data_IF_158404356502
#
_entry.id   IF_158404356502
#
_cell.length_a   1.000
_cell.length_b   1.000
_cell.length_c   1.000
_cell.angle_alpha   90.00
_cell.angle_beta   90.00
_cell.angle_gamma   90.00
#
_symmetry.space_group_name_H-M   'P 1'
#
loop_
_entity.id
_entity.type
_entity.pdbx_description
1 polymer ?
#
# COMPACT_ATOMS: atom_id res chain seq x y z
N UNK A 1 -5.19 -55.75 -28.86
CA UNK A 1 -5.63 -54.74 -27.74
C UNK A 1 -4.00 -54.60 -27.41
N UNK A 2 -3.40 -52.73 -27.88
CA UNK A 2 -2.61 -52.10 -27.08
C UNK A 2 -3.00 -51.02 -26.43
N UNK A 3 -2.44 -51.34 -25.22
CA UNK A 3 -2.26 -49.89 -24.48
C UNK A 3 -1.98 -48.73 -25.30
N UNK A 4 -2.99 -47.81 -24.54
CA UNK A 4 -2.58 -46.14 -25.17
C UNK A 4 -2.20 -45.34 -23.81
N UNK A 5 -0.64 -45.21 -24.26
CA UNK A 5 -0.60 -43.65 -23.30
C UNK A 5 -0.38 -42.67 -23.73
N UNK A 6 -1.31 -41.94 -23.00
CA UNK A 6 -1.29 -40.82 -22.90
C UNK A 6 -0.50 -39.63 -22.22
N UNK A 7 0.26 -39.17 -23.59
CA UNK A 7 1.25 -37.95 -23.19
C UNK A 7 0.36 -36.50 -23.49
N UNK A 8 -0.04 -36.05 -22.18
CA UNK A 8 -0.48 -35.00 -21.63
C UNK A 8 0.39 -34.04 -22.05
N UNK A 9 0.69 -33.36 -23.05
CA UNK A 9 1.40 -32.10 -23.59
C UNK A 9 1.12 -31.00 -22.83
N UNK A 10 1.62 -30.82 -21.77
CA UNK A 10 0.83 -29.21 -20.88
C UNK A 10 1.37 -28.70 -22.08
N UNK A 11 0.04 -27.86 -22.83
CA UNK A 11 0.51 -26.68 -24.18
C UNK A 11 1.56 -25.63 -23.06
N UNK A 12 2.36 -25.28 -23.76
CA UNK A 12 3.26 -24.40 -24.42
C UNK A 12 2.79 -23.16 -24.89
N UNK A 13 1.47 -22.70 -23.92
CA UNK A 13 0.77 -21.94 -25.79
C UNK A 13 0.62 -20.11 -24.58
N UNK A 14 1.12 -19.75 -23.88
CA UNK A 14 1.27 -18.52 -23.55
C UNK A 14 2.61 -17.69 -23.67
N UNK A 15 2.77 -16.53 -24.21
CA UNK A 15 3.80 -16.19 -24.55
C UNK A 15 5.22 -16.81 -25.98
N UNK A 16 4.65 -16.71 -26.37
CA UNK A 16 4.78 -15.90 -28.15
C UNK A 16 4.74 -14.57 -28.31
N UNK A 17 4.38 -13.39 -27.85
CA UNK A 17 3.97 -12.29 -28.59
C UNK A 17 5.23 -11.93 -29.19
N UNK A 18 4.83 -11.27 -29.98
CA UNK A 18 5.98 -10.30 -30.83
C UNK A 18 6.35 -9.20 -29.89
N UNK A 19 7.42 -8.38 -30.29
CA UNK A 19 7.52 -6.94 -29.85
C UNK A 19 6.40 -5.92 -30.17
N UNK A 20 6.11 -5.94 -31.87
CA UNK A 20 5.22 -4.94 -32.16
C UNK A 20 3.88 -5.32 -31.18
N UNK A 21 3.57 -6.56 -30.93
CA UNK A 21 2.30 -6.82 -30.05
C UNK A 21 2.99 -6.44 -28.45
N UNK A 22 3.86 -6.24 -28.27
CA UNK A 22 3.88 -5.60 -26.72
C UNK A 22 3.85 -4.28 -26.93
N UNK A 23 5.04 -3.68 -28.12
CA UNK A 23 4.53 -2.51 -28.51
C UNK A 23 2.83 -1.69 -28.16
N UNK A 24 2.16 -2.50 -28.87
CA UNK A 24 0.96 -2.05 -29.14
C UNK A 24 0.04 -2.47 -27.58
N UNK A 25 0.12 -3.36 -26.72
CA UNK A 25 -0.18 -2.98 -25.75
C UNK A 25 0.03 -2.23 -24.69
N UNK A 26 1.62 -2.05 -24.66
CA UNK A 26 2.30 -0.71 -23.83
C UNK A 26 1.73 0.57 -24.40
N UNK A 27 0.96 0.92 -25.63
CA UNK A 27 0.49 1.78 -26.25
C UNK A 27 -1.18 1.92 -25.80
N UNK A 28 -1.60 0.81 -25.47
CA UNK A 28 -3.20 0.58 -25.38
C UNK A 28 -3.59 0.72 -24.07
N UNK A 29 -3.01 0.09 -23.01
CA UNK A 29 -2.83 0.08 -21.41
C UNK A 29 -2.41 1.25 -20.81
N UNK A 30 -1.68 2.37 -21.20
CA UNK A 30 -0.81 3.52 -20.27
C UNK A 30 -0.22 3.05 -19.35
N UNK A 31 0.57 2.00 -19.43
CA UNK A 31 1.20 1.03 -18.72
C UNK A 31 2.27 1.94 -18.28
N UNK A 32 2.20 2.18 -16.59
CA UNK A 32 3.05 3.10 -15.59
C UNK A 32 4.61 2.93 -16.01
N UNK A 33 5.55 3.15 -15.70
CA UNK A 33 6.78 3.18 -15.89
C UNK A 33 7.33 1.60 -15.19
N UNK A 34 6.32 1.43 -14.16
CA UNK A 34 6.45 0.51 -13.24
C UNK A 34 6.17 -0.97 -14.04
N UNK A 35 4.79 -0.40 -14.81
CA UNK A 35 4.05 -1.78 -15.48
C UNK A 35 5.20 -2.13 -16.95
N UNK A 36 5.76 -0.79 -17.31
CA UNK A 36 6.71 -1.63 -18.41
C UNK A 36 7.98 -2.19 -17.90
N UNK A 37 8.99 -1.85 -16.78
CA UNK A 37 9.40 -2.17 -16.21
C UNK A 37 9.58 -3.87 -15.24
N UNK A 38 8.39 -4.75 -15.01
CA UNK A 38 7.59 -5.80 -14.84
C UNK A 38 7.68 -6.14 -16.27
N UNK A 39 7.52 -5.68 -17.26
CA UNK A 39 7.05 -6.43 -18.21
C UNK A 39 8.25 -6.61 -19.32
N UNK A 40 9.47 -6.00 -18.89
CA UNK A 40 10.57 -5.21 -19.73
C UNK A 40 11.51 -6.66 -18.88
N UNK A 41 10.93 -6.72 -17.51
CA UNK A 41 11.85 -7.49 -16.84
C UNK A 41 11.36 -9.19 -17.12
N UNK A 42 10.07 -9.66 -17.71
CA UNK A 42 9.61 -10.57 -18.28
C UNK A 42 10.10 -10.90 -19.18
N UNK A 43 10.34 -10.05 -19.97
CA UNK A 43 11.12 -10.22 -21.34
C UNK A 43 12.83 -10.55 -21.20
N UNK A 44 13.18 -9.72 -19.97
CA UNK A 44 14.68 -9.94 -19.99
C UNK A 44 15.49 -11.45 -18.91
N UNK A 45 14.12 -12.08 -18.79
CA UNK A 45 14.09 -13.03 -18.07
C UNK A 45 13.78 -14.18 -18.71
N UNK A 46 12.97 -14.07 -19.86
CA UNK A 46 12.41 -15.07 -21.54
C UNK A 46 14.19 -14.95 -22.40
N UNK A 47 14.75 -13.96 -22.23
CA UNK A 47 16.05 -13.80 -23.10
C UNK A 47 17.42 -13.92 -22.61
N UNK A 48 17.22 -15.31 -21.60
CA UNK A 48 18.43 -15.90 -20.52
C UNK A 48 19.32 -16.42 -21.90
N UNK A 49 19.15 -16.69 -22.93
CA UNK A 49 19.98 -16.94 -23.55
C UNK A 49 20.80 -16.39 -24.89
N UNK A 50 20.06 -15.06 -25.25
CA UNK A 50 20.99 -13.91 -26.10
C UNK A 50 21.94 -13.27 -25.38
N UNK A 51 22.87 -13.72 -26.05
CA UNK A 51 24.46 -13.17 -25.84
C UNK A 51 24.20 -11.65 -26.39
N UNK A 52 24.38 -10.75 -25.58
CA UNK A 52 24.53 -9.44 -25.86
C UNK A 52 25.03 -8.64 -24.80
N UNK A 53 26.41 -8.01 -25.11
CA UNK A 53 26.68 -7.24 -24.46
C UNK A 53 26.13 -5.78 -24.90
N UNK A 54 25.25 -5.95 -23.85
CA UNK A 54 24.19 -4.24 -23.91
C UNK A 54 24.24 -3.70 -22.37
N UNK A 55 24.74 -2.68 -22.44
CA UNK A 55 25.17 -1.64 -21.11
C UNK A 55 23.51 -1.38 -21.00
N UNK A 56 23.24 -1.47 -21.55
CA UNK A 56 21.13 -1.22 -21.27
C UNK A 56 20.11 -2.78 -20.58
N UNK A 57 20.81 -3.64 -21.64
CA UNK A 57 20.16 -4.79 -20.65
C UNK A 57 21.18 -4.89 -18.94
N UNK A 58 22.13 -5.09 -18.94
CA UNK A 58 23.12 -5.04 -18.07
C UNK A 58 22.36 -3.83 -16.50
N UNK A 59 22.30 -2.82 -17.22
CA UNK A 59 21.91 -1.95 -16.40
C UNK A 59 19.86 -1.93 -15.95
N UNK A 60 19.25 -2.73 -16.28
CA UNK A 60 18.06 -2.60 -15.93
C UNK A 60 17.91 -4.14 -15.39
N UNK A 61 19.08 -4.94 -15.24
CA UNK A 61 19.37 -5.96 -14.57
C UNK A 61 19.58 -5.33 -13.25
N UNK A 62 20.47 -4.55 -13.23
CA UNK A 62 20.65 -3.90 -11.96
C UNK A 62 19.67 -3.09 -11.32
N UNK A 63 18.89 -2.03 -12.03
CA UNK A 63 17.88 -1.56 -11.46
C UNK A 63 16.70 -3.10 -11.08
N UNK A 64 16.70 -3.91 -11.63
CA UNK A 64 15.82 -4.73 -11.10
C UNK A 64 16.17 -5.53 -9.61
N UNK A 65 17.59 -6.09 -9.47
CA UNK A 65 18.12 -6.55 -8.51
C UNK A 65 18.03 -5.60 -7.38
N UNK A 66 17.60 -4.02 -7.79
CA UNK A 66 17.76 -2.67 -6.53
C UNK A 66 16.83 -2.98 -5.95
N UNK A 67 15.35 -3.12 -6.95
CA UNK A 67 14.25 -3.02 -6.63
C UNK A 67 13.89 -3.83 -5.76
N UNK A 68 13.85 -5.52 -6.32
CA UNK A 68 13.96 -6.36 -5.00
C UNK A 68 14.33 -6.73 -3.76
N UNK A 69 15.59 -5.71 -3.75
CA UNK A 69 16.32 -5.25 -2.37
C UNK A 69 15.69 -4.83 -1.63
N UNK A 70 14.53 -3.50 -2.21
CA UNK A 70 14.10 -2.75 -1.78
C UNK A 70 12.90 -3.56 -1.48
N UNK A 71 12.32 -4.44 -1.80
CA UNK A 71 10.97 -4.65 -1.27
C UNK A 71 11.42 -5.88 -0.43
N UNK A 72 12.21 -6.51 -0.27
CA UNK A 72 12.95 -6.96 0.87
C UNK A 72 13.00 -6.70 2.25
N UNK A 73 13.55 -5.35 1.74
CA UNK A 73 14.21 -4.73 3.10
C UNK A 73 12.72 -3.53 3.40
N UNK A 74 11.60 -3.56 2.51
CA UNK A 74 10.40 -2.92 2.67
C UNK A 74 9.64 -4.05 3.60
N UNK A 75 9.89 -5.27 3.77
CA UNK A 75 8.90 -6.19 4.13
C UNK A 75 8.54 -5.98 5.49
N UNK A 76 6.91 -6.04 5.81
CA UNK A 76 6.49 -5.85 6.71
C UNK A 76 5.77 -7.37 7.46
N UNK A 77 6.61 -8.00 8.28
CA UNK A 77 5.86 -9.23 8.97
C UNK A 77 4.34 -8.11 10.21
N UNK A 78 3.55 -8.96 9.42
CA UNK A 78 2.32 -8.54 9.91
C UNK A 78 0.87 -9.78 10.30
N UNK A 79 0.70 -9.19 11.41
CA UNK A 79 -0.03 -10.85 11.46
C UNK A 79 -1.22 -10.79 10.94
N UNK A 80 -2.54 -11.53 10.86
CA UNK A 80 -3.16 -11.45 10.43
C UNK A 80 -4.39 -10.78 11.04
N UNK A 81 -4.61 -10.45 12.33
CA UNK A 81 -4.78 -9.42 12.70
C UNK A 81 -4.97 -8.39 12.14
N UNK A 82 -3.40 -7.85 10.88
CA UNK A 82 -3.80 -6.50 11.08
C UNK A 82 -3.96 -6.57 8.64
N UNK A 83 -4.41 -7.64 8.70
CA UNK A 83 -4.89 -8.15 7.39
C UNK A 83 -6.19 -6.78 7.24
N UNK A 84 -5.82 -6.76 5.55
CA UNK A 84 -7.10 -5.49 5.04
C UNK A 84 -8.38 -6.25 5.53
N UNK A 85 -8.43 -6.89 5.64
CA UNK A 85 -10.26 -7.75 5.25
C UNK A 85 -10.32 -7.36 6.87
N UNK A 86 -9.30 -8.07 7.93
CA UNK A 86 -9.62 -7.82 9.56
C UNK A 86 -9.76 -6.57 9.91
N UNK A 87 -8.55 -5.11 9.48
CA UNK A 87 -9.11 -4.12 9.43
C UNK A 87 -10.39 -3.52 9.38
N UNK A 88 -10.70 -3.74 8.21
CA UNK A 88 -11.83 -3.41 6.90
C UNK A 88 -13.30 -4.21 8.04
N UNK A 89 -13.15 -5.02 8.91
CA UNK A 89 -14.33 -5.31 9.21
C UNK A 89 -14.18 -5.29 10.79
N UNK A 90 -13.57 -4.52 12.06
CA UNK A 90 -13.60 -4.18 12.62
C UNK A 90 -13.87 -2.83 12.70
N UNK A 91 -13.17 -2.35 12.21
CA UNK A 91 -14.02 -0.68 11.43
C UNK A 91 -15.22 -0.42 11.11
N UNK A 92 -15.63 -1.71 10.75
CA UNK A 92 -17.44 -1.52 10.12
C UNK A 92 -18.42 -2.01 11.79
N UNK A 93 -17.35 -2.97 12.70
CA UNK A 93 -17.93 -3.29 13.62
C UNK A 93 -18.01 -2.43 15.10
N UNK A 94 -17.09 -0.72 15.22
CA UNK A 94 -16.68 -0.06 16.20
C UNK A 94 -17.98 1.10 16.42
N UNK A 95 -18.45 0.92 17.76
CA UNK A 95 -19.43 1.22 18.58
C UNK A 95 -18.47 2.58 18.83
N UNK A 96 -18.75 4.27 18.24
CA UNK A 96 -18.11 5.30 18.92
C UNK A 96 -18.64 5.49 20.11
N UNK A 97 -19.99 5.04 20.70
CA UNK A 97 -20.09 5.35 22.36
C UNK A 97 -19.06 4.46 22.91
N UNK A 98 -18.65 3.12 22.57
CA UNK A 98 -17.85 2.56 23.46
C UNK A 98 -16.55 3.10 24.14
N UNK A 99 -15.80 2.80 24.75
CA UNK A 99 -14.24 3.15 25.26
C UNK A 99 -13.60 2.68 24.50
N UNK A 100 -12.66 3.92 23.72
CA UNK A 100 -11.30 3.38 22.61
C UNK A 100 -10.41 2.22 23.47
N UNK A 101 -10.12 2.19 22.53
CA UNK A 101 -9.08 0.89 23.08
C UNK A 101 -7.84 0.92 21.76
N UNK A 102 -6.47 0.60 22.27
CA UNK A 102 -5.94 0.84 21.68
C UNK A 102 -5.65 0.51 20.37
N UNK A 103 -6.08 -0.71 20.13
CA UNK A 103 -6.25 -1.36 18.90
C UNK A 103 -7.44 -1.08 17.49
N UNK A 104 -8.56 0.18 18.07
CA UNK A 104 -9.50 0.73 17.56
C UNK A 104 -8.45 2.27 16.95
N UNK A 105 -8.04 2.15 18.47
CA UNK A 105 -6.53 3.31 17.59
C UNK A 105 -5.73 2.86 16.64
N UNK A 106 -4.76 1.99 16.26
CA UNK A 106 -4.06 1.52 15.71
C UNK A 106 -4.60 1.11 14.15
N UNK A 107 -6.32 0.63 14.15
CA UNK A 107 -6.99 0.54 13.28
C UNK A 107 -7.62 1.78 12.35
N UNK A 108 -7.81 3.21 13.44
CA UNK A 108 -8.07 4.21 12.35
C UNK A 108 -6.89 4.81 11.97
N UNK A 109 -5.52 4.36 13.04
CA UNK A 109 -4.76 5.01 12.20
C UNK A 109 -4.21 4.54 11.15
N UNK A 110 -4.35 3.08 10.87
CA UNK A 110 -4.07 2.26 9.65
C UNK A 110 -5.27 2.97 8.56
N UNK A 111 -6.73 3.05 8.44
CA UNK A 111 -7.59 3.71 7.98
C UNK A 111 -7.12 5.05 6.96
N UNK A 112 -6.63 5.68 7.89
CA UNK A 112 -6.63 7.34 7.70
C UNK A 112 -5.10 7.45 7.51
N UNK A 113 -3.67 6.64 6.99
CA UNK A 113 -2.92 6.67 6.62
C UNK A 113 -2.00 7.57 7.30
N UNK A 114 -2.05 7.82 9.30
CA UNK A 114 -1.73 9.07 9.65
C UNK A 114 -0.45 8.95 10.44
N UNK A 115 0.35 9.77 10.60
CA UNK A 115 1.40 9.49 11.27
C UNK A 115 0.23 9.98 13.24
N UNK A 116 1.32 9.43 14.16
CA UNK A 116 0.50 9.77 15.67
C UNK A 116 0.62 11.36 15.56
N UNK A 117 1.78 11.42 15.10
CA UNK A 117 1.68 13.47 15.49
C UNK A 117 0.37 14.50 14.51
N UNK A 118 -0.11 14.06 13.33
CA UNK A 118 -0.99 14.09 12.93
C UNK A 118 -2.76 13.91 13.10
N UNK A 119 -2.83 12.92 14.35
CA UNK A 119 -3.90 12.80 14.43
C UNK A 119 -4.78 13.41 15.43
N UNK A 120 -4.48 14.61 16.04
CA UNK A 120 -5.09 15.84 17.09
C UNK A 120 -5.60 16.87 16.18
N UNK A 121 -4.69 17.02 14.69
CA UNK A 121 -4.58 18.31 14.08
C UNK A 121 -5.42 17.49 12.73
N UNK A 122 -5.49 16.88 12.32
CA UNK A 122 -6.03 16.16 11.02
C UNK A 122 -7.57 16.69 10.95
N UNK A 123 -8.51 17.40 10.63
CA UNK A 123 -9.83 17.26 10.69
C UNK A 123 -10.26 16.89 8.98
N UNK A 124 -11.31 15.91 8.59
CA UNK A 124 -11.93 15.51 7.73
C UNK A 124 -13.51 16.51 7.49
N UNK A 125 -13.93 17.21 6.51
CA UNK A 125 -14.50 18.07 5.68
C UNK A 125 -15.21 17.44 4.67
N UNK A 126 -16.67 17.92 4.66
CA UNK A 126 -17.16 17.31 3.26
C UNK A 126 -16.35 17.92 2.05
N UNK A 127 -15.94 18.75 2.34
CA UNK A 127 -15.24 19.03 0.61
C UNK A 127 -13.97 18.00 1.22
N UNK A 128 -12.30 18.49 2.15
CA UNK A 128 -11.43 18.17 1.87
C UNK A 128 -10.91 17.44 3.62
N UNK A 129 -9.69 17.34 3.27
CA UNK A 129 -8.78 17.12 4.59
C UNK A 129 -8.22 18.01 4.44
N UNK A 130 -7.55 18.65 6.25
CA UNK A 130 -6.97 19.46 6.56
C UNK A 130 -5.83 19.37 7.52
N UNK A 131 -5.04 19.67 8.34
CA UNK A 131 -4.55 19.72 9.24
C UNK A 131 -3.11 18.31 9.56
N UNK A 132 -3.27 18.65 8.26
CA UNK A 132 -1.43 17.47 8.17
C UNK A 132 -0.09 17.77 8.29
N UNK A 133 0.68 17.17 9.23
CA UNK A 133 2.40 18.26 9.82
C UNK A 133 2.85 18.66 8.53
N UNK A 134 2.68 18.15 7.67
CA UNK A 134 4.42 18.55 6.42
C UNK A 134 4.33 19.93 6.15
N UNK A 135 3.28 21.06 6.27
CA UNK A 135 2.84 22.07 5.84
C UNK A 135 3.45 23.07 7.32
N UNK A 136 4.43 22.64 8.01
CA UNK A 136 4.94 24.34 9.23
C UNK A 136 5.09 25.07 8.42
N UNK A 137 4.82 26.51 9.05
CA UNK A 137 4.25 27.58 8.62
C UNK A 137 4.11 28.10 7.40
N UNK A 138 3.17 27.29 6.52
CA UNK A 138 2.49 27.23 5.59
C UNK A 138 1.11 27.70 6.12
N UNK A 139 -0.67 28.13 5.22
CA UNK A 139 -1.40 28.30 5.39
C UNK A 139 -1.88 26.40 5.12
N UNK A 140 -2.76 25.68 5.90
CA UNK A 140 -2.70 24.66 5.37
C UNK A 140 -3.95 24.45 4.33
N UNK A 141 -3.24 23.73 2.83
CA UNK A 141 -4.01 23.62 2.29
C UNK A 141 -5.02 22.23 1.62
N UNK A 142 -6.29 22.13 1.83
CA UNK A 142 -7.20 21.32 1.96
C UNK A 142 -6.82 20.26 0.67
N UNK A 143 -6.80 19.30 1.15
CA UNK A 143 -6.43 17.98 0.31
C UNK A 143 -7.81 16.58 -0.25
N UNK A 144 -7.86 16.09 -1.04
CA UNK A 144 -8.88 15.68 -1.41
C UNK A 144 -8.75 14.25 -0.50
N UNK A 145 -9.83 13.94 0.31
CA UNK A 145 -10.12 12.69 1.02
C UNK A 145 -9.83 11.21 0.30
N UNK A 146 -8.84 10.22 0.81
CA UNK A 146 -8.73 9.07 0.36
C UNK A 146 -8.11 8.20 1.52
N UNK A 147 -8.73 6.97 1.70
CA UNK A 147 -8.60 5.85 2.63
C UNK A 147 -8.82 4.55 1.99
N UNK A 148 -8.51 3.48 2.88
CA UNK A 148 -9.31 2.04 2.58
C UNK A 148 -10.59 2.02 3.10
N UNK A 149 -11.51 3.25 3.52
CA UNK A 149 -12.08 3.19 3.98
C UNK A 149 -13.15 4.35 3.49
N UNK A 150 -14.16 4.23 2.24
CA UNK A 150 -14.42 4.75 1.12
C UNK A 150 -15.62 5.75 1.56
N UNK A 151 -16.02 5.39 3.19
CA UNK A 151 -17.26 6.09 3.70
C UNK A 151 -16.73 7.09 4.42
N UNK A 152 -16.56 8.63 3.70
CA UNK A 152 -15.79 9.85 4.24
C UNK A 152 -16.57 9.85 5.75
N UNK A 153 -18.10 10.29 5.94
CA UNK A 153 -18.80 10.09 7.38
C UNK A 153 -18.55 9.36 8.06
N UNK A 154 -18.44 8.26 7.99
CA UNK A 154 -17.61 6.91 9.02
C UNK A 154 -16.25 7.19 8.99
N UNK A 155 -15.89 7.46 8.37
CA UNK A 155 -14.20 7.86 8.89
C UNK A 155 -13.80 8.86 9.65
N UNK A 156 -14.56 10.03 9.50
CA UNK A 156 -15.21 11.18 10.68
C UNK A 156 -15.62 11.42 11.68
N UNK A 157 -16.21 10.67 11.62
CA UNK A 157 -16.70 9.92 13.16
C UNK A 157 -16.10 9.20 13.88
N UNK A 158 -15.35 8.23 13.78
CA UNK A 158 -13.46 7.73 14.13
C UNK A 158 -12.65 8.66 14.04
N UNK A 159 -12.57 9.16 13.76
CA UNK A 159 -11.61 10.47 13.59
C UNK A 159 -11.74 11.26 14.95
N UNK A 160 -12.85 11.39 15.09
CA UNK A 160 -13.80 12.19 15.93
C UNK A 160 -13.58 11.85 17.41
N UNK A 161 -13.96 10.56 17.36
CA UNK A 161 -13.90 9.44 18.21
C UNK A 161 -12.64 9.55 19.09
N UNK A 162 -11.85 9.06 17.97
CA UNK A 162 -10.14 9.24 18.89
C UNK A 162 -9.81 10.48 19.17
N UNK A 163 -10.14 11.10 18.78
CA UNK A 163 -9.83 13.37 19.15
C UNK A 163 -10.56 13.65 20.34
N UNK A 164 -11.59 13.06 20.62
CA UNK A 164 -12.59 12.88 21.81
C UNK A 164 -11.72 12.29 23.26
N UNK A 165 -11.26 11.26 22.79
CA UNK A 165 -11.02 10.13 24.00
C UNK A 165 -9.72 10.90 24.54
N UNK A 166 -8.75 11.77 23.49
CA UNK A 166 -7.90 12.59 23.61
C UNK A 166 -7.74 13.66 24.50
N UNK A 167 -8.75 14.59 23.73
CA UNK A 167 -9.18 15.66 24.50
C UNK A 167 -10.04 15.37 25.97
N UNK A 168 -10.31 14.80 26.05
CA UNK A 168 -10.92 14.32 27.24
C UNK A 168 -10.00 13.15 28.75
N UNK A 169 -8.63 13.05 28.10
CA UNK A 169 -7.82 12.58 29.33
C UNK A 169 -8.12 10.80 29.13
N UNK A 170 -9.45 10.33 28.55
CA UNK A 170 -9.41 9.21 28.97
C UNK A 170 -8.08 7.94 27.46
N UNK A 171 -7.66 8.93 26.70
CA UNK A 171 -6.22 8.46 26.07
C UNK A 171 -5.16 9.14 26.23
N UNK A 172 -3.96 8.98 25.82
CA UNK A 172 -2.88 9.82 25.90
C UNK A 172 -2.73 10.13 24.33
N UNK A 173 -2.26 11.51 24.38
CA UNK A 173 -1.77 11.87 23.24
C UNK A 173 -0.58 11.16 22.73
N UNK A 174 -0.43 10.76 21.44
CA UNK A 174 0.34 9.83 21.11
C UNK A 174 1.19 10.16 20.08
N UNK A 175 1.29 11.99 19.74
CA UNK A 175 2.22 12.17 19.71
C UNK A 175 3.37 13.21 20.52
N UNK A 176 2.70 13.13 21.76
CA UNK A 176 3.79 13.48 22.96
C UNK A 176 5.04 12.63 23.22
N UNK A 177 6.53 13.75 23.11
CA UNK A 177 7.71 12.27 23.48
C UNK A 177 7.24 11.68 24.73
N UNK A 178 6.92 11.27 25.59
CA UNK A 178 6.96 10.29 26.42
C UNK A 178 6.32 9.55 26.41
N UNK A 179 5.36 9.34 25.25
CA UNK A 179 4.24 8.14 25.10
C UNK A 179 4.75 7.22 24.16
N UNK A 180 5.63 6.23 24.86
CA UNK A 180 6.13 4.81 24.82
C UNK A 180 4.87 4.07 24.29
N UNK A 181 3.82 3.86 25.32
CA UNK A 181 2.69 3.23 25.01
C UNK A 181 2.09 2.45 23.93
N UNK A 182 1.75 3.49 22.83
CA UNK A 182 1.30 3.35 21.28
C UNK A 182 2.59 2.20 20.51
N UNK A 183 3.71 3.25 20.70
CA UNK A 183 5.16 2.04 20.35
C UNK A 183 4.89 0.44 21.07
N UNK A 184 4.62 0.67 22.26
CA UNK A 184 4.87 -0.82 23.29
C UNK A 184 3.84 -1.85 22.76
N UNK A 185 2.34 -0.98 22.48
CA UNK A 185 1.33 -2.10 22.08
C UNK A 185 1.62 -2.41 20.64
N UNK A 186 2.29 -1.88 19.61
CA UNK A 186 2.65 -2.25 18.15
C UNK A 186 3.72 -3.04 18.39
N UNK A 187 4.44 -2.90 19.19
CA UNK A 187 5.85 -3.90 19.34
C UNK A 187 5.16 -5.48 19.75
N UNK A 188 4.39 -5.40 20.33
CA UNK A 188 3.40 -6.89 20.20
C UNK A 188 2.98 -7.89 19.24
N UNK A 189 3.20 -6.93 17.87
CA UNK A 189 3.01 -7.45 16.86
C UNK A 189 4.21 -6.84 15.59
N UNK A 190 5.37 -6.60 16.16
CA UNK A 190 6.58 -6.31 15.91
C UNK A 190 6.28 -5.27 14.61
N UNK A 191 5.22 -4.33 14.89
CA UNK A 191 5.03 -3.11 13.95
C UNK A 191 5.33 -1.65 15.06
N UNK A 192 5.49 -0.95 14.15
CA UNK A 192 5.83 0.64 14.46
C UNK A 192 4.88 1.58 13.83
N UNK A 193 4.87 2.51 14.18
CA UNK A 193 3.60 3.45 13.62
C UNK A 193 3.98 3.81 11.76
N UNK A 194 4.52 3.77 11.97
CA UNK A 194 5.43 4.33 10.11
C UNK A 194 4.82 2.54 9.29
N UNK A 195 5.08 1.65 9.57
CA UNK A 195 4.82 0.79 8.72
C UNK A 195 3.08 0.45 8.78
N UNK A 196 2.25 0.73 9.78
CA UNK A 196 0.54 1.49 9.67
C UNK A 196 0.25 2.09 8.62
N UNK A 197 1.22 3.09 8.53
CA UNK A 197 1.05 3.85 6.84
C UNK A 197 1.37 3.37 5.97
N UNK A 198 2.28 2.75 5.76
CA UNK A 198 2.46 1.75 4.68
C UNK A 198 1.93 0.65 4.50
N UNK A 199 1.07 0.24 5.35
CA UNK A 199 0.40 -0.81 5.20
C UNK A 199 -1.06 -0.44 4.02
N UNK A 200 -1.59 0.63 5.24
CA UNK A 200 -2.61 1.65 4.29
C UNK A 200 -2.39 2.13 2.46
N UNK A 201 -1.48 2.58 2.58
CA UNK A 201 -1.13 2.95 1.19
C UNK A 201 -1.66 1.70 0.16
N UNK A 202 -1.18 0.51 0.93
CA UNK A 202 -1.50 -0.73 -0.25
C UNK A 202 -2.81 -0.92 0.22
N UNK A 203 -3.53 -0.80 1.12
CA UNK A 203 -5.07 -1.20 1.09
C UNK A 203 -6.01 -0.20 0.67
N UNK A 204 -5.83 1.26 0.46
CA UNK A 204 -5.65 2.09 -0.29
C UNK A 204 -5.93 1.82 -1.73
N UNK A 205 -4.88 1.23 -1.92
CA UNK A 205 -4.47 0.84 -3.75
C UNK A 205 -5.60 -0.33 -4.06
N UNK A 206 -5.45 -0.96 -2.83
CA UNK A 206 -6.49 -2.36 -3.32
C UNK A 206 -8.08 -2.07 -3.13
N UNK A 207 -8.36 -1.73 -2.20
CA UNK A 207 -10.02 -1.01 -2.16
C UNK A 207 -10.46 -0.13 -2.89
N UNK A 208 -9.38 0.52 -3.37
CA UNK A 208 -9.71 1.28 -4.81
C UNK A 208 -9.84 1.25 -6.46
N UNK A 209 -8.76 -0.51 -6.39
CA UNK A 209 -9.09 -1.25 -7.20
C UNK A 209 -7.98 -0.49 -8.57
N UNK A 210 -7.04 0.09 -8.08
CA UNK A 210 -6.18 0.30 -8.89
C UNK A 210 -6.19 -0.22 -10.05
N UNK A 211 -5.84 0.09 -11.53
CA UNK A 211 -5.99 -0.63 -12.74
C UNK A 211 -4.48 -0.57 -13.22
N UNK A 212 -3.52 0.19 -12.38
CA UNK A 212 -2.30 -0.01 -12.82
C UNK A 212 -1.44 1.24 -12.00
N UNK A 213 0.14 0.94 -12.08
CA UNK A 213 0.93 1.56 -10.67
C UNK A 213 0.96 3.11 -11.16
N UNK A 214 0.14 4.12 -12.00
CA UNK A 214 0.11 5.21 -12.38
C UNK A 214 -1.10 5.36 -11.25
N UNK A 215 -2.43 4.91 -11.62
CA UNK A 215 -3.07 4.94 -10.39
C UNK A 215 -2.74 4.37 -9.66
N UNK A 216 -2.36 3.50 -8.72
CA UNK A 216 -1.72 3.25 -7.34
C UNK A 216 -1.06 4.24 -6.97
N UNK A 217 -0.13 4.81 -7.74
CA UNK A 217 0.78 6.49 -7.24
C UNK A 217 -0.73 7.44 -7.05
N UNK A 218 -1.21 7.73 -7.39
CA UNK A 218 -2.09 8.80 -7.53
C UNK A 218 -2.82 8.53 -6.43
N UNK A 219 -3.13 6.81 -5.54
CA UNK A 219 -4.20 6.79 -4.83
C UNK A 219 -3.07 7.04 -3.64
N UNK A 220 -2.40 6.44 -3.72
CA UNK A 220 -0.91 6.59 -2.24
C UNK A 220 -1.03 8.33 -1.72
N UNK A 221 -0.74 8.64 -2.85
CA UNK A 221 -0.85 10.29 -3.25
C UNK A 221 -1.85 10.81 -2.18
N UNK A 222 -2.69 10.62 -2.72
CA UNK A 222 -3.95 11.51 -2.00
C UNK A 222 -4.28 10.77 -0.32
N UNK A 223 -4.04 9.80 -0.34
CA UNK A 223 -3.73 9.07 1.28
C UNK A 223 -3.24 9.99 2.24
N UNK A 224 -1.95 9.38 1.43
CA UNK A 224 -0.48 10.08 2.37
C UNK A 224 -0.43 11.92 2.19
N UNK A 225 -1.67 12.27 1.62
CA UNK A 225 -1.42 13.52 1.62
C UNK A 225 -0.76 14.92 1.27
N UNK A 226 0.09 14.14 0.14
CA UNK A 226 1.25 14.41 -0.22
C UNK A 226 1.06 15.58 -1.32
N UNK A 227 1.97 16.84 -1.52
CA UNK A 227 1.94 17.57 -2.47
C UNK A 227 1.82 17.07 -4.10
N UNK A 228 0.99 17.69 -4.87
CA UNK A 228 0.93 17.12 -6.18
C UNK A 228 2.52 17.78 -6.83
N UNK A 229 2.93 18.85 -6.09
CA UNK A 229 3.80 19.51 -6.99
C UNK A 229 5.46 18.44 -6.31
N UNK A 230 5.37 17.54 -5.10
CA UNK A 230 6.34 16.76 -4.88
C UNK A 230 6.85 15.06 -5.63
N UNK A 231 7.04 15.28 -6.28
CA UNK A 231 7.90 14.51 -7.35
C UNK A 231 7.88 12.81 -6.58
N UNK A 232 7.27 11.72 -7.59
CA UNK A 232 7.00 10.35 -7.09
C UNK A 232 7.77 9.65 -6.37
N UNK A 233 9.05 10.19 -6.80
CA UNK A 233 10.11 9.30 -5.66
C UNK A 233 9.97 8.55 -4.37
N UNK A 234 9.24 9.69 -3.76
CA UNK A 234 9.02 9.47 -2.05
C UNK A 234 7.36 8.29 -2.25
N UNK A 235 6.45 8.23 -3.02
CA UNK A 235 5.84 7.70 -2.63
C UNK A 235 6.11 5.90 -3.12
N UNK A 236 6.85 5.91 -4.02
CA UNK A 236 7.67 4.42 -4.71
C UNK A 236 7.66 3.64 -3.04
N UNK A 237 8.36 4.19 -2.19
CA UNK A 237 8.53 3.70 -0.70
C UNK A 237 7.12 2.89 -0.25
N UNK A 238 6.37 3.57 -0.41
CA UNK A 238 4.80 2.89 0.51
C UNK A 238 3.97 2.18 -0.34
N UNK A 239 4.26 2.57 -1.51
CA UNK A 239 4.19 1.17 -2.83
C UNK A 239 4.19 0.01 -2.73
N UNK A 240 6.14 0.19 -2.68
CA UNK A 240 6.91 -1.14 -2.74
C UNK A 240 6.57 -1.67 -1.15
N UNK A 241 5.45 -2.23 -0.77
CA UNK A 241 5.09 -3.32 0.27
C UNK A 241 4.78 -5.01 0.17
N UNK A 242 5.02 -5.73 1.19
CA UNK A 242 4.37 -7.26 0.76
C UNK A 242 2.64 -6.75 1.14
N UNK A 243 2.03 -7.61 0.53
CA UNK A 243 1.02 -7.91 0.43
C UNK A 243 0.40 -9.33 0.81
N UNK A 244 -0.59 -9.46 1.83
CA UNK A 244 -1.45 -10.98 1.57
C UNK A 244 -2.66 -10.37 1.86
N UNK A 245 -3.54 -11.75 1.29
CA UNK A 245 -5.09 -11.65 1.75
C UNK A 245 -5.22 -12.45 2.85
N UNK A 246 -6.52 -12.20 3.37
CA UNK A 246 -6.82 -12.49 4.75
C UNK A 246 -6.59 -14.33 4.10
N UNK A 247 -6.35 -15.19 5.39
CA UNK A 247 -6.12 -16.93 5.24
C UNK A 247 -5.06 -17.07 4.70
N UNK A 248 -4.41 -16.36 3.59
CA UNK A 248 -3.19 -16.75 3.27
C UNK A 248 -1.81 -16.59 4.48
N UNK A 249 -1.12 -17.83 4.35
CA UNK A 249 -0.33 -17.78 5.34
C UNK A 249 0.97 -16.32 5.40
N UNK A 250 2.11 -16.12 6.54
CA UNK A 250 2.86 -15.17 6.62
C UNK A 250 3.72 -15.78 5.05
N UNK A 251 4.42 -16.56 4.95
CA UNK A 251 5.06 -16.87 3.67
C UNK A 251 4.77 -16.56 2.42
N UNK A 252 3.33 -16.23 2.34
CA UNK A 252 3.02 -15.92 1.60
C UNK A 252 2.67 -14.65 0.84
N UNK A 253 3.19 -13.91 2.02
CA UNK A 253 3.36 -12.31 1.59
C UNK A 253 4.68 -11.63 1.03
N UNK A 254 3.74 -11.38 -0.48
CA UNK A 254 4.70 -10.77 -1.94
C UNK A 254 4.63 -9.51 -1.98
N UNK A 255 6.01 -8.85 -2.58
CA UNK A 255 5.93 -7.53 -2.94
C UNK A 255 4.43 -6.86 -3.70
N UNK A 256 3.75 -6.47 -3.42
CA UNK A 256 2.39 -5.86 -3.89
C UNK A 256 2.56 -6.04 -5.33
N UNK A 257 1.77 -6.53 -6.52
CA UNK A 257 1.69 -6.06 -7.61
C UNK A 257 0.27 -6.13 -8.13
N UNK A 258 -0.08 -4.93 -8.81
CA UNK A 258 -1.61 -4.97 -9.13
C UNK A 258 -2.30 -6.16 -10.00
N UNK A 259 -1.45 -6.98 -10.64
CA UNK A 259 -1.82 -8.07 -10.64
C UNK A 259 -2.13 -9.18 -9.87
N UNK A 260 -2.06 -8.98 -8.70
CA UNK A 260 -2.51 -9.96 -7.84
C UNK A 260 -3.81 -9.65 -7.14
N UNK A 261 -4.68 -9.22 -7.42
CA UNK A 261 -6.16 -8.44 -7.34
C UNK A 261 -7.13 -9.84 -7.92
N UNK A 262 -6.71 -10.50 -8.60
CA UNK A 262 -7.07 -11.32 -9.22
C UNK A 262 -7.54 -12.62 -8.42
#
# INVERSE_FOLDING_TARGET
MPCSTINIVISNQVLQETIVEIAHRLLRDKLSIWDIRAEAYALALSAKNANADSSRLSQLQRELKSLDKKAEANHIDYPDYFTLESVRERLNSYDVSTLLDLQALADVMVMLCIRPAELTTLCITDAKVIGYVKNWGQPDIPRKFRSMKKNQEHARELLNWIQNAISSGRMGDPDKSGVKWFNRFLKNYDLIPKYLQKIDAIYSVVAHEAKNMAHAYIITSQCLRHSPDNYTSSIQNYVIVNYRKKDQSPDQARPFRIYDQE
#
